data_IF_904229087634
#
_entry.id   IF_904229087634
#
_cell.length_a   1.000
_cell.length_b   1.000
_cell.length_c   1.000
_cell.angle_alpha   90.00
_cell.angle_beta   90.00
_cell.angle_gamma   90.00
#
_symmetry.space_group_name_H-M   'P 1'
#
loop_
_entity.id
_entity.type
_entity.pdbx_description
1 polymer ?
#
# COMPACT_ATOMS: atom_id res chain seq x y z
N UNK A 1 3.72 0.83 -15.42
CA UNK A 1 4.34 2.74 -15.80
C UNK A 1 4.92 2.43 -14.23
N UNK A 2 6.19 3.45 -14.26
CA UNK A 2 6.41 3.52 -12.98
C UNK A 2 5.43 5.11 -12.36
N UNK A 3 5.04 4.95 -11.62
CA UNK A 3 4.78 6.46 -10.90
C UNK A 3 5.39 7.47 -11.02
N UNK A 4 4.64 8.53 -10.70
CA UNK A 4 5.63 10.01 -11.12
C UNK A 4 4.92 11.19 -9.85
N UNK A 5 6.47 11.06 -9.76
CA UNK A 5 5.86 12.14 -8.13
C UNK A 5 6.34 13.85 -8.30
N UNK A 6 6.71 14.22 -9.59
CA UNK A 6 6.91 15.44 -10.10
C UNK A 6 7.86 16.04 -10.42
N UNK A 7 9.18 14.91 -10.14
CA UNK A 7 10.77 14.88 -10.50
C UNK A 7 10.94 13.82 -11.09
N UNK A 8 12.32 14.05 -11.60
CA UNK A 8 13.01 13.27 -12.91
C UNK A 8 13.54 11.78 -12.06
N UNK A 9 12.55 10.10 -12.69
CA UNK A 9 12.69 9.81 -11.84
C UNK A 9 13.39 8.29 -11.56
N UNK A 10 14.60 8.77 -11.22
CA UNK A 10 15.68 8.80 -10.38
C UNK A 10 15.75 9.13 -9.40
N UNK A 11 15.23 10.41 -9.32
CA UNK A 11 15.57 10.81 -7.90
C UNK A 11 14.95 10.62 -6.73
N UNK A 12 15.77 11.07 -5.54
CA UNK A 12 15.47 10.13 -4.31
C UNK A 12 13.79 10.63 -3.85
N UNK A 13 12.85 9.93 -3.17
CA UNK A 13 12.25 9.80 -2.68
C UNK A 13 11.69 9.65 -1.45
N UNK A 14 11.50 10.35 -0.58
CA UNK A 14 11.13 10.24 0.76
C UNK A 14 10.21 11.15 1.24
N UNK A 15 9.09 10.39 2.14
CA UNK A 15 7.58 11.25 2.32
C UNK A 15 7.15 11.66 1.32
N UNK A 16 6.75 11.01 -0.07
CA UNK A 16 6.47 11.38 -1.17
C UNK A 16 5.01 10.23 -1.79
N UNK A 17 3.97 11.09 -2.32
CA UNK A 17 3.02 10.27 -3.15
C UNK A 17 2.85 10.80 -4.32
N UNK A 18 2.55 9.50 -5.01
CA UNK A 18 2.30 10.47 -6.52
C UNK A 18 0.39 9.90 -6.73
N UNK A 19 -0.13 10.60 -7.74
CA UNK A 19 -1.28 10.47 -8.79
C UNK A 19 -1.34 9.14 -9.77
N UNK A 20 -2.39 8.10 -9.42
CA UNK A 20 -2.53 7.72 -10.52
C UNK A 20 -4.46 7.55 -10.82
N UNK A 21 -4.08 7.98 -12.23
CA UNK A 21 -5.90 7.87 -12.64
C UNK A 21 -6.15 6.35 -12.92
N UNK A 22 -7.89 6.09 -12.37
CA UNK A 22 -8.19 4.78 -12.80
C UNK A 22 -9.47 4.75 -13.49
N UNK A 23 -9.35 3.91 -14.62
CA UNK A 23 -9.83 3.88 -15.67
C UNK A 23 -11.97 3.54 -14.84
N UNK A 24 -11.28 3.31 -13.79
CA UNK A 24 -13.14 2.46 -13.12
C UNK A 24 -13.06 3.11 -11.97
N UNK A 25 -13.82 2.84 -10.62
CA UNK A 25 -13.48 3.34 -9.71
C UNK A 25 -13.04 1.79 -8.71
N UNK A 26 -11.97 2.34 -7.15
CA UNK A 26 -11.73 1.65 -6.49
C UNK A 26 -12.76 1.98 -5.62
N UNK A 27 -13.43 1.34 -4.74
CA UNK A 27 -13.95 0.95 -3.42
C UNK A 27 -13.26 0.99 -2.17
N UNK A 28 -12.74 1.67 -1.07
CA UNK A 28 -12.24 1.02 0.04
C UNK A 28 -13.74 1.76 1.09
N UNK A 29 -13.84 0.49 2.06
CA UNK A 29 -15.35 0.48 2.41
C UNK A 29 -16.22 1.34 2.25
N UNK A 30 -17.27 2.78 2.33
CA UNK A 30 -18.25 3.15 1.87
C UNK A 30 -17.78 4.19 0.79
N UNK A 31 -16.71 4.60 0.56
CA UNK A 31 -16.23 5.60 -0.36
C UNK A 31 -15.30 4.54 -1.59
N UNK A 32 -15.55 5.21 -2.83
CA UNK A 32 -15.17 5.12 -3.96
C UNK A 32 -14.37 6.60 -4.76
N UNK A 33 -13.32 6.17 -5.48
CA UNK A 33 -12.80 7.14 -6.53
C UNK A 33 -11.96 6.22 -7.59
N UNK A 34 -12.38 7.06 -8.97
CA UNK A 34 -11.05 6.89 -9.76
C UNK A 34 -9.61 7.16 -9.92
N UNK A 35 -9.02 8.06 -8.58
CA UNK A 35 -8.06 8.43 -8.30
C UNK A 35 -7.62 7.85 -7.07
N UNK A 36 -6.34 7.24 -7.24
CA UNK A 36 -5.25 6.84 -6.18
C UNK A 36 -3.92 7.73 -5.70
N UNK A 37 -3.95 7.55 -4.72
CA UNK A 37 -2.54 7.95 -3.97
C UNK A 37 -1.93 7.23 -3.19
N UNK A 38 -0.89 6.44 -4.42
CA UNK A 38 -0.18 5.37 -3.47
C UNK A 38 1.08 6.16 -3.00
N UNK A 39 1.07 6.28 -1.87
CA UNK A 39 2.54 6.61 -0.87
C UNK A 39 3.51 6.07 -0.85
N UNK A 40 4.90 6.73 -0.89
CA UNK A 40 6.14 5.98 -0.55
C UNK A 40 6.16 5.07 0.34
N UNK A 41 5.83 5.17 1.82
CA UNK A 41 5.05 4.42 3.00
C UNK A 41 4.29 3.47 2.53
N UNK A 42 4.18 2.60 1.82
CA UNK A 42 3.77 1.78 1.33
C UNK A 42 2.05 1.63 2.00
N UNK A 43 1.54 2.55 1.52
CA UNK A 43 0.15 2.42 1.66
C UNK A 43 -0.46 3.27 0.33
N UNK A 44 -1.93 3.03 0.06
CA UNK A 44 -2.48 3.85 -0.94
C UNK A 44 -3.83 4.30 -0.65
N UNK A 45 -4.20 5.92 -0.47
CA UNK A 45 -5.65 5.92 -0.30
C UNK A 45 -6.24 6.43 -1.60
N UNK A 46 -7.45 6.76 -1.21
CA UNK A 46 -8.21 7.51 -2.23
C UNK A 46 -8.86 8.85 -1.46
N UNK A 47 -9.47 10.07 -2.12
CA UNK A 47 -9.98 11.22 -1.84
C UNK A 47 -8.67 12.21 -1.81
N UNK A 48 -7.41 11.81 -0.90
CA UNK A 48 -6.53 12.63 -0.56
C UNK A 48 -5.25 12.01 -0.56
N UNK A 49 -4.00 12.53 -0.95
CA UNK A 49 -2.50 11.99 -0.83
C UNK A 49 -2.27 12.05 0.79
N UNK A 50 -1.14 11.23 1.09
CA UNK A 50 -0.38 11.51 2.62
C UNK A 50 1.32 11.06 2.54
N UNK A 51 1.56 11.33 3.67
CA UNK A 51 3.41 11.38 3.82
C UNK A 51 3.12 10.75 5.08
N UNK A 52 2.65 10.01 5.73
CA UNK A 52 2.58 9.71 7.18
C UNK A 52 4.00 8.32 7.06
N UNK A 53 4.51 8.38 7.41
CA UNK A 53 5.89 7.85 7.66
C UNK A 53 5.54 6.32 9.29
N UNK A 54 4.91 7.26 10.06
CA UNK A 54 4.86 6.14 11.17
C UNK A 54 4.04 5.49 11.75
N UNK A 55 3.84 3.86 11.53
CA UNK A 55 2.68 2.74 12.10
C UNK A 55 1.85 3.17 12.92
N UNK A 56 0.58 2.66 12.62
CA UNK A 56 -0.16 2.66 13.90
C UNK A 56 -0.92 1.76 13.74
N UNK A 57 -1.42 1.17 14.93
CA UNK A 57 -3.04 0.46 15.07
C UNK A 57 -4.03 1.15 14.26
N UNK A 58 -4.59 -0.06 12.94
CA UNK A 58 -5.98 0.38 12.04
C UNK A 58 -7.08 0.35 13.34
N UNK A 59 -8.27 1.39 12.73
CA UNK A 59 -7.80 2.42 12.41
C UNK A 59 -7.48 3.74 13.02
N UNK A 60 -6.53 4.72 12.33
CA UNK A 60 -6.07 5.95 12.96
C UNK A 60 -6.23 6.96 11.82
N UNK A 61 -6.78 8.45 12.81
CA UNK A 61 -6.40 9.38 12.28
C UNK A 61 -5.09 10.16 11.72
N UNK A 62 -4.18 9.26 11.66
CA UNK A 62 -2.86 9.65 11.44
C UNK A 62 -2.52 9.12 9.34
N UNK A 63 -3.67 8.30 8.75
CA UNK A 63 -4.01 8.20 7.39
C UNK A 63 -4.69 8.70 6.91
N UNK A 64 -5.69 9.16 5.92
CA UNK A 64 -6.54 9.57 4.85
C UNK A 64 -7.25 8.74 5.17
N UNK A 65 -8.80 8.95 5.90
CA UNK A 65 -9.85 7.98 6.65
C UNK A 65 -10.07 6.57 5.25
N UNK A 66 -9.78 6.59 3.97
CA UNK A 66 -10.18 6.01 3.09
C UNK A 66 -8.76 4.88 2.31
N UNK A 67 -7.83 4.19 3.41
CA UNK A 67 -6.57 3.76 3.12
C UNK A 67 -6.34 2.22 3.68
N UNK A 68 -5.64 1.63 2.05
CA UNK A 68 -5.09 -0.10 2.28
C UNK A 68 -3.94 0.49 2.71
N UNK A 69 -2.84 -0.16 3.61
CA UNK A 69 -1.89 -0.44 4.26
C UNK A 69 -1.32 -2.01 3.73
N UNK A 70 -0.61 -2.02 2.34
CA UNK A 70 -0.27 -3.51 2.18
C UNK A 70 0.95 -3.68 3.00
N UNK A 71 2.28 -2.54 3.19
CA UNK A 71 3.11 -2.44 4.21
C UNK A 71 3.55 -1.24 4.68
N UNK A 72 2.33 -0.38 5.32
CA UNK A 72 3.02 0.72 6.27
C UNK A 72 3.85 1.12 7.22
N UNK A 73 4.92 1.46 6.38
CA UNK A 73 6.42 1.90 7.26
C UNK A 73 6.99 2.93 6.74
N UNK A 74 8.12 3.33 7.40
CA UNK A 74 9.00 4.90 7.26
C UNK A 74 10.28 4.13 5.89
N UNK A 75 9.57 4.38 4.65
CA UNK A 75 10.09 3.86 3.61
C UNK A 75 10.73 4.93 2.22
N UNK A 76 11.60 4.38 1.88
CA UNK A 76 12.69 5.46 1.08
C UNK A 76 13.17 4.81 0.06
N UNK A 77 12.98 5.65 -1.27
CA UNK A 77 13.17 5.50 -2.86
C UNK A 77 14.74 6.03 -3.11
N UNK A 78 15.84 5.14 -3.14
CA UNK A 78 17.17 5.45 -3.07
C UNK A 78 17.40 6.28 -5.17
N UNK A 79 18.37 7.47 -4.95
CA UNK A 79 18.54 7.43 -6.19
C UNK A 79 19.58 6.31 -6.58
N UNK A 80 19.02 6.71 -8.80
CA UNK A 80 20.24 6.09 -9.09
C UNK A 80 19.94 3.93 -8.80
N UNK A 81 18.58 3.89 -8.13
CA UNK A 81 18.27 2.52 -8.25
C UNK A 81 17.17 2.57 -8.85
N UNK A 82 16.46 0.72 -9.16
CA UNK A 82 15.53 0.40 -9.80
C UNK A 82 14.37 0.73 -8.50
N UNK A 83 14.25 1.13 -7.58
CA UNK A 83 13.40 1.60 -6.70
C UNK A 83 12.00 2.60 -7.23
N UNK A 84 11.18 1.99 -6.82
CA UNK A 84 9.48 3.13 -6.48
C UNK A 84 8.39 2.02 -6.99
N UNK A 85 7.47 3.09 -6.94
CA UNK A 85 6.15 2.49 -7.47
C UNK A 85 5.59 2.37 -8.54
N UNK A 86 5.19 1.22 -8.96
CA UNK A 86 5.03 1.08 -10.46
C UNK A 86 3.73 0.59 -10.16
N UNK A 87 3.00 0.67 -11.71
CA UNK A 87 1.22 0.16 -11.81
C UNK A 87 0.80 -0.44 -13.19
N UNK A 88 0.28 -1.43 -13.20
CA UNK A 88 -0.35 -1.89 -14.68
C UNK A 88 -1.89 -2.06 -14.68
N UNK A 89 -2.35 -1.93 -15.66
CA UNK A 89 -3.93 -1.95 -15.52
C UNK A 89 -3.68 -3.24 -16.53
N UNK A 90 -4.82 -4.43 -16.47
CA UNK A 90 -4.89 -5.65 -17.41
C UNK A 90 -5.38 -4.95 -18.81
N UNK A 91 -4.97 -6.22 -19.91
CA UNK A 91 -5.83 -5.85 -21.19
C UNK A 91 -7.47 -5.25 -21.25
N UNK A 92 -8.40 -5.83 -20.80
CA UNK A 92 -9.37 -5.17 -19.95
C UNK A 92 -9.81 -3.39 -19.26
N UNK A 93 -9.04 -2.80 -18.74
CA UNK A 93 -8.95 -1.78 -18.08
C UNK A 93 -9.68 -2.37 -16.88
N UNK A 94 -10.18 -3.44 -16.61
CA UNK A 94 -10.72 -3.40 -15.25
C UNK A 94 -10.16 -3.75 -13.70
N UNK A 95 -8.91 -3.74 -13.79
CA UNK A 95 -8.37 -4.47 -12.74
C UNK A 95 -6.86 -3.51 -12.78
N UNK A 96 -5.80 -3.15 -11.76
CA UNK A 96 -5.01 -2.55 -11.69
C UNK A 96 -4.43 -3.27 -10.73
N UNK A 97 -2.65 -3.71 -10.67
CA UNK A 97 -1.81 -4.06 -10.19
C UNK A 97 -0.78 -2.86 -9.54
N UNK A 98 -0.54 -2.38 -8.67
CA UNK A 98 0.71 -1.80 -8.14
C UNK A 98 1.69 -2.93 -7.55
N UNK A 99 3.06 -2.27 -8.02
CA UNK A 99 3.99 -2.85 -7.45
C UNK A 99 5.07 -1.96 -6.51
N UNK A 100 5.42 -2.30 -5.41
CA UNK A 100 6.27 -1.67 -4.82
C UNK A 100 7.48 -2.22 -4.44
N UNK A 101 8.80 -2.02 -5.25
CA UNK A 101 10.00 -1.64 -4.60
C UNK A 101 11.15 -1.05 -3.86
N UNK A 102 10.96 -1.05 -2.26
CA UNK A 102 11.26 0.53 -2.33
C UNK A 102 12.34 -0.29 -0.63
N UNK A 103 13.09 0.79 -0.36
CA UNK A 103 13.92 0.68 0.78
C UNK A 103 13.05 0.87 2.15
N UNK A 104 14.15 0.39 3.54
CA UNK A 104 13.43 1.02 4.65
C UNK A 104 13.98 3.02 4.82
N UNK A 105 13.58 3.44 5.04
CA UNK A 105 14.69 4.60 5.84
C UNK A 105 15.90 4.46 6.27
N UNK A 106 17.10 4.64 6.24
CA UNK A 106 18.55 4.90 6.46
C UNK A 106 19.18 3.46 6.29
N UNK A 107 18.28 2.26 6.03
CA UNK A 107 18.94 0.92 4.74
C UNK A 107 18.59 0.86 3.36
N UNK A 108 18.03 2.22 2.61
CA UNK A 108 17.18 1.95 1.52
C UNK A 108 17.59 0.86 0.27
N UNK A 109 19.33 0.53 0.20
CA UNK A 109 19.59 -0.25 -0.91
C UNK A 109 19.84 -1.72 -0.16
N UNK A 110 20.30 -1.73 0.92
CA UNK A 110 20.19 -2.76 1.82
C UNK A 110 19.14 -3.77 1.77
N UNK A 111 18.31 -3.09 2.05
CA UNK A 111 17.26 -3.33 2.96
C UNK A 111 15.62 -3.11 1.98
N UNK A 112 15.79 -3.85 0.99
CA UNK A 112 14.47 -3.42 -0.15
C UNK A 112 13.32 -4.50 0.42
N UNK A 113 11.91 -3.81 0.09
CA UNK A 113 11.05 -4.62 0.85
C UNK A 113 10.18 -4.60 -0.74
N UNK A 114 9.69 -5.78 -1.08
CA UNK A 114 9.27 -5.96 -2.80
C UNK A 114 7.85 -6.63 -2.74
N UNK A 115 6.84 -5.93 -2.89
CA UNK A 115 5.44 -6.77 -2.79
C UNK A 115 4.26 -6.06 -4.07
N UNK A 116 3.47 -6.56 -4.25
CA UNK A 116 2.27 -5.89 -5.24
C UNK A 116 0.89 -6.26 -4.44
N UNK A 117 -0.07 -5.55 -4.93
CA UNK A 117 -1.15 -4.70 -4.65
C UNK A 117 -2.35 -5.15 -5.97
N UNK A 118 -3.54 -5.89 -5.55
CA UNK A 118 -4.11 -6.04 -6.96
C UNK A 118 -5.42 -5.72 -6.43
N UNK A 119 -6.32 -4.91 -7.48
CA UNK A 119 -7.52 -4.60 -7.17
C UNK A 119 -8.36 -4.64 -8.51
N UNK A 120 -9.36 -5.36 -8.92
CA UNK A 120 -10.33 -5.50 -9.63
C UNK A 120 -11.57 -4.98 -9.70
N UNK A 121 -12.00 -4.46 -10.18
CA UNK A 121 -13.50 -3.79 -10.47
C UNK A 121 -14.55 -4.60 -10.51
N UNK A 122 -14.30 -5.83 -10.82
CA UNK A 122 -15.86 -7.07 -10.55
C UNK A 122 -15.84 -7.36 -9.02
N UNK A 123 -14.47 -6.99 -8.46
CA UNK A 123 -14.73 -7.52 -6.84
C UNK A 123 -14.37 -6.50 -5.99
N UNK A 124 -14.86 -5.21 -6.22
CA UNK A 124 -14.67 -4.14 -5.37
C UNK A 124 -14.89 -4.18 -3.77
N UNK A 125 -13.81 -3.58 -3.18
CA UNK A 125 -13.60 -3.38 -1.95
C UNK A 125 -12.64 -4.60 -1.47
N UNK A 126 -12.34 -5.51 -2.73
CA UNK A 126 -11.21 -6.57 -2.12
C UNK A 126 -10.14 -6.34 -2.93
N UNK A 127 -8.96 -6.77 -1.59
CA UNK A 127 -7.64 -6.17 -2.53
C UNK A 127 -6.69 -7.57 -1.61
N UNK A 128 -6.00 -7.78 -2.55
CA UNK A 128 -5.02 -9.01 -2.35
C UNK A 128 -3.50 -8.22 -2.68
N UNK A 129 -2.67 -8.34 -1.49
CA UNK A 129 -1.13 -7.80 -0.97
C UNK A 129 -0.48 -9.47 -1.28
N UNK A 130 0.41 -9.46 -2.33
CA UNK A 130 1.30 -10.31 -2.76
C UNK A 130 3.15 -10.11 -2.16
N UNK A 131 3.74 -10.22 -1.39
CA UNK A 131 4.89 -10.58 -1.09
C UNK A 131 5.99 -11.43 -1.45
N UNK A 132 7.00 -10.73 -2.10
CA UNK A 132 8.18 -11.12 -2.57
C UNK A 132 9.43 -11.31 -2.02
N UNK A 133 9.66 -10.23 -0.96
CA UNK A 133 10.64 -9.56 -0.30
C UNK A 133 10.42 -9.00 0.65
N UNK A 134 10.67 -8.77 1.81
CA UNK A 134 9.99 -8.19 3.27
C UNK A 134 10.96 -7.76 4.02
N UNK A 135 12.05 -7.00 3.32
CA UNK A 135 13.29 -6.99 3.81
C UNK A 135 14.17 -7.78 4.62
N UNK A 136 15.22 -6.99 5.48
CA UNK A 136 16.37 -7.75 5.87
C UNK A 136 16.92 -7.64 7.44
N UNK A 137 17.11 -8.61 8.40
CA UNK A 137 17.49 -8.02 9.41
C UNK A 137 16.66 -7.54 10.33
N UNK A 138 16.55 -6.50 11.08
CA UNK A 138 15.82 -5.98 12.29
C UNK A 138 14.58 -5.23 12.14
N UNK A 139 14.00 -4.74 10.67
CA UNK A 139 13.38 -4.75 9.83
C UNK A 139 12.67 -5.55 9.38
N UNK A 140 13.21 -6.86 9.20
CA UNK A 140 12.42 -7.82 7.91
C UNK A 140 10.78 -7.83 8.30
N UNK A 141 10.32 -8.58 7.72
CA UNK A 141 9.01 -9.61 8.14
C UNK A 141 7.93 -8.53 8.44
N UNK A 142 8.13 -7.18 8.10
CA UNK A 142 6.84 -6.40 8.85
C UNK A 142 6.81 -6.37 10.38
N UNK A 143 8.08 -5.76 10.78
CA UNK A 143 8.44 -5.98 12.39
C UNK A 143 8.12 -4.41 12.79
N UNK A 144 8.18 -3.15 11.95
CA UNK A 144 7.79 -2.26 12.31
C UNK A 144 6.34 -1.74 11.48
N UNK A 145 5.90 -2.35 10.13
CA UNK A 145 5.13 -2.23 9.81
C UNK A 145 3.62 -2.54 10.26
N UNK A 146 2.59 -1.64 9.95
CA UNK A 146 1.13 -1.83 9.91
C UNK A 146 0.59 -2.16 8.57
N UNK A 147 -0.69 -3.67 8.65
CA UNK A 147 -0.88 -3.92 7.21
C UNK A 147 -2.09 -4.35 7.59
N UNK A 148 -2.80 -4.14 6.80
CA UNK A 148 -4.53 -3.70 7.13
C UNK A 148 -4.93 -2.96 6.29
N UNK A 149 -6.16 -2.59 6.13
CA UNK A 149 -7.07 -1.32 5.62
C UNK A 149 -7.87 -0.50 6.84
N UNK A 150 -8.04 0.40 6.20
CA UNK A 150 -8.89 1.40 7.01
C UNK A 150 -9.78 2.44 6.28
N UNK A 151 -11.22 2.96 6.74
CA UNK A 151 -12.46 3.31 5.97
C UNK A 151 -13.17 4.06 6.50
N UNK A 152 -14.40 4.42 6.25
CA UNK A 152 -15.52 5.10 6.97
C UNK A 152 -16.60 4.05 6.51
N UNK A 153 -17.71 3.71 7.13
CA UNK A 153 -18.78 3.40 6.70
C UNK A 153 -20.02 4.09 6.42
N UNK A 154 -20.94 3.91 5.67
CA UNK A 154 -22.27 4.46 5.21
C UNK A 154 -22.66 5.21 6.53
N UNK A 155 -22.17 5.64 7.94
CA UNK A 155 -22.85 6.50 8.27
C UNK A 155 -21.42 7.43 8.97
N UNK A 156 -20.19 7.25 8.66
CA UNK A 156 -18.89 8.12 8.21
C UNK A 156 -18.44 7.70 9.80
N UNK A 157 -18.62 6.61 10.48
CA UNK A 157 -17.82 5.86 11.45
C UNK A 157 -16.51 5.08 11.38
N UNK A 158 -15.35 5.95 11.30
CA UNK A 158 -14.27 4.74 11.17
C UNK A 158 -14.27 3.32 11.28
N UNK A 159 -13.76 2.48 10.32
CA UNK A 159 -13.64 1.45 10.50
C UNK A 159 -12.33 0.73 10.08
N UNK A 160 -11.60 -0.35 10.62
CA UNK A 160 -10.60 -0.95 10.04
C UNK A 160 -10.41 -2.47 10.22
N UNK A 161 -9.43 -3.11 9.61
CA UNK A 161 -9.04 -4.41 9.23
C UNK A 161 -7.60 -4.39 9.60
N UNK A 162 -7.17 -4.77 10.52
CA UNK A 162 -5.73 -4.70 10.69
C UNK A 162 -5.44 -6.48 10.87
N UNK A 163 -4.46 -6.66 9.80
CA UNK A 163 -3.94 -7.96 9.49
C UNK A 163 -2.78 -8.03 10.45
N UNK A 164 -2.11 -7.08 10.76
CA UNK A 164 -0.47 -7.43 11.28
C UNK A 164 0.24 -5.87 12.11
N UNK A 165 0.55 -5.99 13.25
CA UNK A 165 0.79 -4.27 13.38
C UNK A 165 2.49 -4.78 14.41
N UNK A 166 3.33 -4.34 14.18
CA UNK A 166 4.62 -4.54 14.55
C UNK A 166 4.91 -5.89 14.54
N UNK A 167 4.52 -6.77 14.18
CA UNK A 167 4.82 -8.26 13.88
C UNK A 167 5.30 -8.72 13.18
N UNK A 168 6.78 -9.78 13.13
CA UNK A 168 7.49 -10.19 12.02
C UNK A 168 6.80 -11.61 11.64
N UNK A 169 5.40 -11.39 10.88
CA UNK A 169 4.96 -12.31 10.47
C UNK A 169 4.60 -12.18 8.72
N UNK A 170 5.46 -11.26 8.09
CA UNK A 170 4.88 -10.67 6.36
C UNK A 170 6.19 -11.20 5.92
N UNK A 171 5.82 -12.65 5.58
CA UNK A 171 7.04 -13.34 4.77
C UNK A 171 7.13 -13.67 3.39
N UNK A 172 7.85 -13.83 2.37
CA UNK A 172 8.10 -13.89 1.11
C UNK A 172 7.30 -15.04 0.97
N UNK A 173 6.35 -14.99 -0.02
CA UNK A 173 5.26 -15.70 -0.50
C UNK A 173 3.90 -15.76 0.23
N UNK A 174 4.16 -14.99 0.97
CA UNK A 174 2.17 -14.78 1.77
C UNK A 174 1.65 -13.55 1.10
N UNK A 175 0.68 -14.62 1.12
CA UNK A 175 -1.17 -13.39 0.27
C UNK A 175 -2.02 -12.77 1.24
N UNK A 176 -2.44 -11.63 1.86
CA UNK A 176 -3.11 -11.07 2.50
C UNK A 176 -4.22 -10.86 1.41
N UNK A 177 -5.24 -11.06 1.58
CA UNK A 177 -6.35 -10.70 1.02
C UNK A 177 -7.24 -9.81 2.24
N UNK A 178 -7.40 -8.48 1.72
CA UNK A 178 -8.62 -7.97 2.55
C UNK A 178 -9.71 -7.65 2.17
N UNK A 179 -10.70 -7.58 2.62
CA UNK A 179 -12.15 -7.70 2.08
C UNK A 179 -12.61 -6.26 2.88
N UNK A 180 -12.75 -5.43 2.94
CA UNK A 180 -13.70 -4.16 3.32
C UNK A 180 -14.73 -4.01 3.33
N UNK A 181 -15.72 -4.64 2.31
CA UNK A 181 -16.91 -4.88 2.40
C UNK A 181 -17.43 -5.64 4.06
N UNK A 182 -16.39 -6.57 4.51
CA UNK A 182 -16.47 -7.81 5.80
C UNK A 182 -15.77 -6.91 6.69
N UNK A 183 -14.88 -6.01 6.13
CA UNK A 183 -14.02 -5.55 7.28
C UNK A 183 -12.79 -6.95 8.11
N UNK A 184 -12.28 -7.95 7.14
CA UNK A 184 -11.57 -8.82 7.43
C UNK A 184 -10.16 -8.98 6.31
N UNK A 185 -9.22 -8.98 6.68
CA UNK A 185 -8.00 -9.33 6.41
C UNK A 185 -7.38 -10.90 6.74
N UNK A 186 -6.94 -12.00 5.54
CA UNK A 186 -6.87 -13.11 5.60
C UNK A 186 -5.89 -13.57 5.03
N UNK A 187 -4.93 -14.58 5.14
CA UNK A 187 -3.35 -15.05 4.38
C UNK A 187 -3.68 -16.19 4.00
N UNK A 188 -3.21 -16.49 3.24
CA UNK A 188 -2.57 -17.60 2.25
C UNK A 188 -1.58 -17.45 1.73
N UNK A 189 -0.88 -18.73 1.28
CA UNK A 189 0.05 -19.35 0.72
C UNK A 189 0.21 -19.67 -0.96
#
# INVERSE_FOLDING_TARGET
MACSFGDPQYFVEDDSYCEVDLPFQMKIYSSAASITWPSTNGFISIGEGSIAFEPQQLPTDQLPANTICPYWDDLYKSEGTEQGIFYQFNAANTSITYEYYIGHAGYPTADPVHFTVTYDSFMPGVFVYHYYGTGNGQTADGVLASVGTQGVDAAGAQQGAQFSFESAIITPGLIVTCDTNTNTCTSSF
#
